data_IF_842241921844
#
_entry.id   IF_842241921844
#
_cell.length_a   1.000
_cell.length_b   1.000
_cell.length_c   1.000
_cell.angle_alpha   90.00
_cell.angle_beta   90.00
_cell.angle_gamma   90.00
#
_symmetry.space_group_name_H-M   'P 1'
#
loop_
_entity.id
_entity.type
_entity.pdbx_description
1 polymer ?
#
# COMPACT_ATOMS: atom_id res chain seq x y z
N UNK A 1 -16.26 8.12 -10.67
CA UNK A 1 -15.83 8.12 -9.71
C UNK A 1 -14.21 8.24 -9.71
N UNK A 2 -13.55 9.07 -9.24
CA UNK A 2 -12.38 9.36 -9.38
C UNK A 2 -11.17 8.47 -8.72
N UNK A 3 -10.22 8.02 -9.24
CA UNK A 3 -9.25 6.75 -8.74
C UNK A 3 -8.83 7.73 -7.44
N UNK A 4 -8.55 7.57 -6.42
CA UNK A 4 -7.85 8.29 -5.18
C UNK A 4 -7.15 7.43 -5.17
N UNK A 5 -5.24 8.46 -6.38
CA UNK A 5 -4.43 7.89 -6.20
C UNK A 5 -3.54 7.89 -4.76
N UNK A 6 -4.11 8.61 -3.94
CA UNK A 6 -3.03 9.05 -3.23
C UNK A 6 -3.16 8.09 -2.19
N UNK A 7 -4.54 7.35 -2.04
CA UNK A 7 -5.04 6.70 -1.25
C UNK A 7 -4.16 4.94 -1.18
N UNK A 8 -3.99 4.79 -3.09
CA UNK A 8 -3.45 3.71 -2.82
C UNK A 8 -1.86 3.98 -3.11
N UNK A 9 -1.44 4.88 -3.17
CA UNK A 9 -0.14 5.60 -2.60
C UNK A 9 0.18 5.10 -1.25
N UNK A 10 -0.49 5.87 -0.18
CA UNK A 10 -0.66 5.37 0.80
C UNK A 10 -0.49 3.70 1.37
N UNK A 11 -1.31 2.74 0.91
CA UNK A 11 -1.28 1.66 1.18
C UNK A 11 -0.20 0.74 0.47
N UNK A 12 0.48 1.35 -1.06
CA UNK A 12 1.53 0.83 -1.37
C UNK A 12 3.10 1.22 -0.10
N UNK A 13 2.53 2.35 0.57
CA UNK A 13 3.87 2.87 1.28
C UNK A 13 3.94 2.21 2.56
N UNK A 14 2.62 1.39 2.91
CA UNK A 14 2.78 1.19 4.20
C UNK A 14 2.89 -0.38 3.67
N UNK A 15 2.21 -1.34 3.07
CA UNK A 15 2.44 -2.48 2.48
C UNK A 15 3.54 -3.05 2.22
N UNK A 16 4.38 -2.32 1.41
CA UNK A 16 5.83 -2.65 1.04
C UNK A 16 6.85 -2.12 1.79
N UNK A 17 6.34 -1.42 3.37
CA UNK A 17 7.90 -0.98 4.29
C UNK A 17 7.32 -2.54 4.70
N UNK A 18 6.58 -2.91 5.34
CA UNK A 18 5.74 -3.72 5.98
C UNK A 18 6.42 -5.37 5.44
N UNK A 19 6.04 -5.41 4.33
CA UNK A 19 6.52 -6.74 3.43
C UNK A 19 8.00 -7.07 3.54
N UNK A 20 8.79 -8.38 3.50
CA UNK A 20 10.29 -8.41 3.51
C UNK A 20 10.75 -7.55 2.32
N UNK A 21 12.07 -7.49 2.41
CA UNK A 21 13.12 -6.95 1.78
C UNK A 21 13.29 -7.63 0.14
N UNK A 22 12.96 -9.02 0.00
CA UNK A 22 12.55 -9.74 -0.86
C UNK A 22 11.48 -9.95 -1.94
N UNK A 23 10.74 -9.53 -1.37
CA UNK A 23 8.94 -9.30 -1.67
C UNK A 23 9.07 -9.05 -2.82
N UNK A 24 8.58 -9.92 -3.79
CA UNK A 24 8.05 -9.63 -5.24
C UNK A 24 6.61 -9.28 -5.39
N UNK A 25 5.69 -9.88 -4.62
CA UNK A 25 4.22 -9.77 -4.74
C UNK A 25 3.53 -9.17 -3.19
N UNK A 26 2.83 -8.22 -3.46
CA UNK A 26 1.83 -8.01 -1.96
C UNK A 26 0.79 -7.77 -2.20
N UNK A 27 0.01 -8.60 -1.75
CA UNK A 27 -1.55 -8.85 -2.10
C UNK A 27 -2.64 -8.11 -0.75
N UNK A 28 -3.18 -7.54 -1.34
CA UNK A 28 -3.96 -6.64 -0.09
C UNK A 28 -5.57 -7.80 -0.36
N UNK A 29 -6.10 -8.05 0.88
CA UNK A 29 -7.73 -8.02 0.48
C UNK A 29 -8.81 -7.51 1.46
N UNK A 30 -10.00 -6.79 0.84
CA UNK A 30 -11.01 -6.00 1.75
C UNK A 30 -11.31 -7.27 2.45
N UNK A 31 -11.70 -7.27 4.12
CA UNK A 31 -11.96 -8.12 4.76
C UNK A 31 -13.64 -8.41 4.27
N UNK A 32 -14.48 -7.13 4.20
CA UNK A 32 -15.69 -6.77 4.17
C UNK A 32 -16.25 -7.44 3.03
N UNK A 33 -15.55 -7.49 1.68
CA UNK A 33 -15.42 -7.77 0.30
C UNK A 33 -14.29 -8.23 0.21
N UNK A 34 -14.11 -10.40 0.06
CA UNK A 34 -13.19 -10.82 -0.11
C UNK A 34 -12.54 -10.93 -1.92
N UNK A 35 -13.87 -10.25 -2.32
CA UNK A 35 -13.38 -10.45 -4.04
C UNK A 35 -13.11 -9.35 -4.35
N UNK A 36 -12.70 -8.03 -3.52
CA UNK A 36 -11.72 -6.54 -3.46
C UNK A 36 -10.47 -7.25 -3.56
N UNK A 37 -9.68 -7.34 -4.16
CA UNK A 37 -8.33 -7.35 -4.23
C UNK A 37 -7.38 -6.66 -4.92
N UNK A 38 -6.68 -5.95 -4.13
CA UNK A 38 -5.54 -5.21 -4.65
C UNK A 38 -3.98 -6.26 -4.85
N UNK A 39 -3.40 -6.07 -6.00
CA UNK A 39 -1.92 -6.81 -6.13
C UNK A 39 -1.14 -5.56 -6.73
N UNK A 40 -0.05 -5.41 -5.75
CA UNK A 40 0.92 -5.32 -5.89
C UNK A 40 2.15 -5.94 -6.58
N UNK A 41 2.85 -6.31 -7.93
CA UNK A 41 3.56 -7.33 -8.31
C UNK A 41 4.92 -6.49 -9.10
N UNK A 42 6.53 -6.78 -8.16
CA UNK A 42 7.46 -6.20 -8.42
C UNK A 42 8.11 -6.39 -9.77
N UNK A 43 7.89 -5.61 -10.92
CA UNK A 43 8.55 -6.00 -11.95
C UNK A 43 10.48 -5.80 -11.73
N UNK A 44 11.26 -6.10 -12.73
CA UNK A 44 13.07 -6.31 -12.75
C UNK A 44 13.74 -5.12 -12.13
N UNK A 45 12.89 -3.99 -13.08
CA UNK A 45 13.32 -2.79 -12.98
C UNK A 45 12.79 -1.82 -11.46
N UNK A 46 12.21 -2.70 -10.26
CA UNK A 46 12.18 -2.20 -9.36
C UNK A 46 10.99 -0.92 -9.32
N UNK A 47 9.84 -0.97 -10.58
CA UNK A 47 8.22 -0.66 -10.24
C UNK A 47 7.51 -2.09 -9.78
N UNK A 48 6.48 -1.70 -9.34
CA UNK A 48 5.21 -2.26 -8.98
C UNK A 48 3.88 -2.22 -9.83
N UNK A 49 3.49 -3.26 -10.95
CA UNK A 49 2.42 -3.11 -11.11
C UNK A 49 1.77 -3.44 -10.13
N UNK A 50 0.32 -2.45 -9.95
CA UNK A 50 -1.04 -2.30 -9.30
C UNK A 50 -1.80 -2.87 -10.54
N UNK A 51 -2.53 -4.29 -9.71
CA UNK A 51 -3.47 -4.66 -10.02
C UNK A 51 -4.71 -4.38 -9.27
N UNK A 52 -6.09 -3.75 -9.56
CA UNK A 52 -7.11 -4.09 -8.38
C UNK A 52 -8.45 -5.03 -9.30
N UNK A 53 -8.87 -6.30 -8.41
CA UNK A 53 -9.56 -7.21 -9.19
C UNK A 53 -9.37 -8.01 -10.81
N UNK A 54 -7.95 -7.80 -11.15
CA UNK A 54 -7.14 -8.18 -11.96
C UNK A 54 -6.97 -7.53 -12.97
N UNK A 55 -7.40 -5.58 -12.92
CA UNK A 55 -7.25 -4.76 -13.70
C UNK A 55 -6.29 -4.00 -13.41
N UNK A 56 -5.49 -3.72 -14.87
CA UNK A 56 -4.18 -2.52 -14.46
C UNK A 56 -4.81 -1.64 -14.17
N UNK A 57 -3.82 -0.56 -13.33
CA UNK A 57 -4.05 0.37 -12.45
C UNK A 57 -2.67 1.51 -12.63
N UNK A 58 -1.88 0.98 -13.28
CA UNK A 58 -0.71 1.77 -13.15
C UNK A 58 0.64 1.01 -12.44
N UNK A 59 1.56 1.79 -12.36
CA UNK A 59 2.76 1.13 -11.87
C UNK A 59 3.01 2.01 -10.57
N UNK A 60 3.64 1.43 -9.44
CA UNK A 60 4.24 2.13 -8.17
C UNK A 60 5.85 2.24 -8.04
N UNK A 61 6.41 3.65 -7.66
CA UNK A 61 7.86 2.90 -7.04
C UNK A 61 8.52 4.11 -5.97
N UNK A 62 9.06 3.14 -5.03
CA UNK A 62 9.70 3.73 -4.03
C UNK A 62 10.62 5.34 -4.79
N UNK A 63 10.89 6.34 -4.69
CA UNK A 63 12.00 7.82 -4.98
C UNK A 63 12.25 8.66 -4.02
N UNK A 64 13.49 7.82 -3.14
CA UNK A 64 13.68 8.41 -1.73
C UNK A 64 12.68 8.43 -0.66
N UNK A 65 12.17 9.90 -0.50
CA UNK A 65 10.87 10.00 0.56
C UNK A 65 9.23 9.90 -0.45
N UNK A 66 9.56 9.93 -1.57
CA UNK A 66 8.75 9.88 -2.68
C UNK A 66 7.89 8.37 -2.62
N UNK A 67 6.42 8.67 -3.34
CA UNK A 67 5.82 7.30 -4.15
C UNK A 67 5.84 7.65 -5.38
N UNK A 68 5.99 7.27 -6.51
CA UNK A 68 5.77 7.67 -7.59
C UNK A 68 4.53 7.12 -8.04
N UNK A 69 3.86 7.36 -8.88
CA UNK A 69 2.55 6.56 -9.61
C UNK A 69 2.31 6.77 -11.13
N UNK A 70 2.42 5.79 -12.19
CA UNK A 70 2.87 6.26 -13.28
C UNK A 70 1.64 5.05 -14.12
N UNK A 71 0.59 5.44 -15.16
CA UNK A 71 0.03 5.03 -15.95
C UNK A 71 0.21 4.98 -17.08
N UNK A 72 1.29 5.89 -17.64
CA UNK A 72 1.60 5.67 -19.33
C UNK A 72 0.70 6.82 -20.03
N UNK A 73 -0.45 7.45 -19.90
CA UNK A 73 -0.85 8.23 -20.42
C UNK A 73 -0.45 9.72 -19.94
N UNK A 74 -0.02 9.62 -18.70
CA UNK A 74 -0.30 10.99 -18.47
C UNK A 74 1.84 11.38 -17.43
N UNK A 75 1.93 12.84 -16.98
CA UNK A 75 2.87 12.71 -16.33
C UNK A 75 2.75 11.90 -14.95
N UNK A 76 4.12 11.34 -14.19
CA UNK A 76 3.85 10.65 -13.54
C UNK A 76 3.20 11.60 -11.81
N UNK A 77 2.32 11.26 -11.37
CA UNK A 77 1.79 11.08 -10.03
C UNK A 77 2.86 11.34 -8.34
N UNK A 78 2.99 12.68 -7.93
CA UNK A 78 4.26 12.28 -6.75
C UNK A 78 3.89 12.27 -5.43
N UNK A 79 3.74 11.47 -4.59
CA UNK A 79 3.20 11.49 -3.16
C UNK A 79 4.51 11.41 -2.25
N UNK A 80 4.84 12.45 -1.55
CA UNK A 80 5.38 12.83 -0.48
C UNK A 80 5.10 11.39 0.45
N UNK A 81 5.65 10.95 1.09
CA UNK A 81 5.42 9.92 2.26
C UNK A 81 4.97 10.42 3.42
N UNK A 82 6.10 11.44 3.56
CA UNK A 82 5.83 12.14 5.05
C UNK A 82 4.01 13.05 5.29
N UNK A 83 3.55 13.05 3.69
CA UNK A 83 2.02 13.59 3.72
C UNK A 83 1.30 12.67 3.68
N UNK A 84 1.73 11.46 3.75
CA UNK A 84 0.66 9.85 3.90
C UNK A 84 0.77 9.57 4.68
N UNK A 85 1.60 9.41 5.54
CA UNK A 85 2.26 9.30 7.00
C UNK A 85 3.17 9.37 7.40
N UNK A 86 3.18 9.19 8.97
CA UNK A 86 4.47 9.59 9.72
C UNK A 86 5.85 8.59 9.09
N UNK A 87 6.86 8.47 8.29
CA UNK A 87 8.02 7.56 7.86
C UNK A 87 8.37 7.36 8.98
N UNK A 88 8.87 7.63 10.32
CA UNK A 88 9.44 7.00 11.55
C UNK A 88 8.86 6.36 12.25
N UNK A 89 7.56 6.18 12.26
CA UNK A 89 6.48 5.14 12.61
C UNK A 89 6.19 3.81 12.23
N UNK A 90 6.64 4.15 10.69
CA UNK A 90 6.75 3.11 9.53
C UNK A 90 8.33 2.09 10.26
N UNK A 91 9.23 3.06 10.04
CA UNK A 91 10.73 2.28 10.54
C UNK A 91 10.51 1.54 11.69
N UNK A 92 9.70 2.15 13.02
CA UNK A 92 10.09 1.70 14.37
C UNK A 92 9.31 0.49 14.39
N UNK A 93 8.05 -0.01 13.07
CA UNK A 93 7.53 -0.72 13.20
C UNK A 93 6.19 -0.47 14.33
N UNK A 94 5.81 0.38 14.22
CA UNK A 94 4.80 1.21 14.94
C UNK A 94 3.58 0.27 14.63
N UNK A 95 2.63 -0.32 15.73
CA UNK A 95 1.24 -0.98 15.17
C UNK A 95 0.25 0.04 15.38
N UNK A 96 0.37 1.34 15.11
CA UNK A 96 -0.80 2.18 15.10
C UNK A 96 -0.29 3.36 14.30
N UNK A 97 -0.23 3.27 12.64
CA UNK A 97 0.10 4.58 11.84
C UNK A 97 -0.51 6.00 11.67
N UNK A 98 -0.64 6.80 12.20
CA UNK A 98 -1.24 7.99 12.23
C UNK A 98 -1.29 8.47 10.66
N UNK A 99 -2.55 8.51 10.00
CA UNK A 99 -2.13 9.08 8.50
C UNK A 99 -2.12 10.61 8.33
N UNK A 100 -1.72 11.43 7.14
CA UNK A 100 -1.79 12.43 7.11
C UNK A 100 -2.44 13.60 5.92
N UNK A 101 -2.59 14.24 5.47
CA UNK A 101 -3.32 15.02 4.46
C UNK A 101 -4.11 15.13 4.78
N UNK A 102 -4.82 14.93 2.94
CA UNK A 102 -6.56 14.43 2.95
C UNK A 102 -6.69 12.94 3.75
N UNK A 103 -6.10 11.96 4.57
CA UNK A 103 -6.29 11.16 5.15
C UNK A 103 -6.48 11.17 6.70
N UNK A 104 -6.08 12.41 6.83
CA UNK A 104 -6.13 13.04 8.61
C UNK A 104 -7.47 13.04 8.98
N UNK A 105 -8.09 12.91 10.20
CA UNK A 105 -7.20 12.29 10.81
C UNK A 105 -7.36 10.87 11.40
N UNK A 106 -7.12 10.03 9.99
CA UNK A 106 -7.39 8.49 9.80
C UNK A 106 -6.06 7.61 10.91
N UNK A 107 -6.02 6.51 11.40
CA UNK A 107 -5.09 6.18 11.94
C UNK A 107 -5.40 4.39 11.64
N UNK A 108 -4.14 3.83 10.53
CA UNK A 108 -3.79 2.39 10.25
C UNK A 108 -3.40 1.82 11.40
N UNK A 109 -4.25 1.04 11.75
CA UNK A 109 -3.92 -0.57 12.30
C UNK A 109 -2.65 -1.23 12.38
N UNK A 110 -1.63 -1.93 12.49
CA UNK A 110 -1.24 -3.01 12.10
C UNK A 110 -1.05 -4.32 13.04
N UNK A 111 -1.61 -5.44 12.76
CA UNK A 111 -1.50 -6.87 14.34
C UNK A 111 -1.01 -7.66 12.89
N UNK A 112 0.02 -8.57 14.08
CA UNK A 112 0.39 -9.50 13.81
C UNK A 112 0.27 -11.06 13.96
N UNK A 113 -0.41 -11.46 13.22
CA UNK A 113 -1.20 -13.05 13.86
C UNK A 113 -0.49 -14.11 12.63
N UNK A 114 -0.07 -15.54 13.54
CA UNK A 114 0.76 -16.28 12.35
C UNK A 114 1.09 -16.44 11.46
N UNK A 115 2.07 -15.42 10.68
CA UNK A 115 3.31 -15.12 9.71
C UNK A 115 2.67 -14.29 9.32
N UNK A 116 1.24 -13.13 8.92
CA UNK A 116 0.35 -12.87 8.38
C UNK A 116 0.57 -11.22 9.28
N UNK A 117 0.45 -9.98 8.44
CA UNK A 117 0.47 -8.28 8.29
C UNK A 117 -1.17 -7.58 8.17
N UNK A 118 -1.83 -7.62 9.04
CA UNK A 118 -3.11 -7.41 9.14
C UNK A 118 -3.14 -5.22 8.96
N UNK A 119 -3.46 -4.92 8.04
CA UNK A 119 -3.95 -3.53 8.14
C UNK A 119 -5.27 -3.30 8.30
N UNK A 120 -5.86 -2.47 9.64
CA UNK A 120 -6.84 -2.33 9.48
C UNK A 120 -7.40 -0.72 9.95
N UNK A 121 -8.50 0.09 9.20
CA UNK A 121 -8.63 1.25 9.03
C UNK A 121 -10.26 1.33 10.30
N UNK A 122 -10.80 1.90 10.99
CA UNK A 122 -11.79 1.87 11.81
C UNK A 122 -12.54 2.90 11.39
N UNK A 123 -12.67 3.85 10.16
CA UNK A 123 -13.12 4.38 9.53
C UNK A 123 -13.53 4.62 8.62
N UNK A 124 -13.47 3.27 7.67
CA UNK A 124 -13.39 2.95 6.39
C UNK A 124 -13.97 1.43 6.34
N UNK A 125 -14.21 0.78 6.93
CA UNK A 125 -13.87 -0.87 6.83
C UNK A 125 -13.13 -1.46 6.26
N UNK A 126 -12.05 -1.96 7.30
CA UNK A 126 -11.53 -2.80 7.34
C UNK A 126 -10.81 -3.91 5.95
N UNK A 127 -10.00 -3.11 5.41
CA UNK A 127 -9.03 -3.56 4.60
C UNK A 127 -8.29 -4.94 4.81
N UNK A 128 -8.26 -6.20 4.96
CA UNK A 128 -7.56 -7.51 5.42
C UNK A 128 -6.71 -7.97 4.87
N UNK A 129 -5.72 -7.66 5.38
CA UNK A 129 -4.40 -7.86 4.23
C UNK A 129 -3.89 -8.84 4.71
N UNK A 130 -3.48 -9.87 3.90
CA UNK A 130 -2.53 -11.16 4.08
C UNK A 130 -1.68 -10.53 2.88
N UNK A 131 -0.33 -10.48 3.69
CA UNK A 131 0.70 -10.45 2.72
C UNK A 131 1.44 -11.82 2.63
N UNK A 132 0.43 -12.25 0.99
CA UNK A 132 0.63 -13.25 0.61
C UNK A 132 1.96 -13.00 0.02
N UNK A 133 3.58 -13.54 0.07
CA UNK A 133 4.61 -13.55 -0.49
C UNK A 133 4.47 -14.60 -1.00
N UNK A 134 4.85 -14.83 -2.72
CA UNK A 134 5.33 -15.65 -3.47
C UNK A 134 6.75 -15.52 -3.90
N UNK A 135 7.78 -15.86 -3.18
CA UNK A 135 9.06 -16.32 -3.61
C UNK A 135 9.19 -17.21 -4.53
N UNK A 136 9.58 -16.70 -5.65
CA UNK A 136 10.40 -17.76 -6.45
C UNK A 136 11.64 -18.18 -6.18
#
# INVERSE_FOLDING_TARGET
MGFDYAFFALLFAVATTLAPADAREVTLVNGAHPDETLVWTRGEDARWALTVNGRDVGHFRRDGAMVVHETGQRAPDRFPIASLVDPDSLRRGATRLPTKGSFAPAVITVSRQGGRVELSDASREVLYVPLLLRSR
#
